data_IF_325996133501
#
_entry.id   IF_325996133501
#
_cell.length_a   1.000
_cell.length_b   1.000
_cell.length_c   1.000
_cell.angle_alpha   90.00
_cell.angle_beta   90.00
_cell.angle_gamma   90.00
#
_symmetry.space_group_name_H-M   'P 1'
#
loop_
_entity.id
_entity.type
_entity.pdbx_description
1 polymer ?
#
# COMPACT_ATOMS: atom_id res chain seq x y z
N UNK A 1 18.18 42.93 -15.96
CA UNK A 1 17.87 42.18 -14.30
C UNK A 1 16.58 42.91 -14.35
N UNK A 2 15.42 42.01 -14.22
CA UNK A 2 13.79 41.99 -14.31
C UNK A 2 12.76 41.01 -13.73
N UNK A 3 13.37 40.02 -12.80
CA UNK A 3 12.85 38.94 -12.65
C UNK A 3 12.68 38.93 -11.09
N UNK A 4 12.32 39.79 -10.45
CA UNK A 4 12.07 39.93 -8.60
C UNK A 4 10.32 40.25 -8.40
N UNK A 5 9.71 40.70 -9.37
CA UNK A 5 8.34 41.45 -9.12
C UNK A 5 6.99 40.11 -8.90
N UNK A 6 7.54 38.77 -9.11
CA UNK A 6 6.38 37.74 -8.92
C UNK A 6 6.50 36.62 -7.59
N UNK A 7 6.91 36.74 -6.72
CA UNK A 7 7.50 36.45 -5.35
C UNK A 7 6.35 36.93 -4.16
N UNK A 8 5.62 37.57 -4.24
CA UNK A 8 5.06 38.50 -3.15
C UNK A 8 3.55 38.40 -3.23
N UNK A 9 2.87 37.10 -3.52
CA UNK A 9 1.59 37.21 -3.73
C UNK A 9 0.65 35.98 -2.89
N UNK A 10 1.57 34.65 -2.35
CA UNK A 10 0.52 33.58 -1.79
C UNK A 10 1.39 33.14 -0.76
N UNK A 11 1.58 34.50 -0.01
CA UNK A 11 1.71 34.36 1.84
C UNK A 11 1.04 35.25 2.51
N UNK A 12 -0.09 34.69 2.62
CA UNK A 12 -0.93 35.48 2.76
C UNK A 12 -2.76 34.70 3.63
N UNK A 13 -2.71 33.69 3.27
CA UNK A 13 -3.87 33.07 3.92
C UNK A 13 -3.55 31.75 4.95
N UNK A 14 -3.19 32.80 5.84
CA UNK A 14 -3.06 31.51 7.58
C UNK A 14 -2.80 32.31 8.81
N UNK A 15 -4.35 33.29 9.46
CA UNK A 15 -4.31 33.71 9.86
C UNK A 15 -6.38 33.78 10.70
N UNK A 16 -6.78 33.43 11.74
CA UNK A 16 -7.33 33.49 12.49
C UNK A 16 -8.69 32.20 11.88
N UNK A 17 -9.19 31.52 13.02
CA UNK A 17 -9.54 31.80 14.41
C UNK A 17 -9.31 31.24 15.47
N UNK A 18 -8.58 31.94 16.49
CA UNK A 18 -9.01 31.05 18.12
C UNK A 18 -10.53 32.03 18.43
N UNK A 19 -11.36 31.13 18.72
CA UNK A 19 -12.71 31.81 19.61
C UNK A 19 -11.85 31.37 21.33
N UNK A 20 -12.09 32.12 22.30
CA UNK A 20 -12.67 31.66 23.26
C UNK A 20 -13.42 32.01 23.96
N UNK A 21 -14.35 31.50 25.40
CA UNK A 21 -15.38 31.80 26.00
C UNK A 21 -16.13 33.02 25.87
N UNK A 22 -17.59 33.02 26.48
CA UNK A 22 -18.09 32.19 27.52
C UNK A 22 -19.77 32.38 27.36
N UNK A 23 -20.92 31.91 27.66
CA UNK A 23 -20.97 31.06 29.37
C UNK A 23 -22.03 30.15 29.43
N UNK A 24 -22.68 29.58 30.46
CA UNK A 24 -23.37 28.93 31.16
C UNK A 24 -24.87 29.18 31.23
N UNK A 25 -25.55 28.15 30.54
CA UNK A 25 -26.83 28.39 31.99
C UNK A 25 -27.08 26.67 32.13
N UNK A 26 -27.70 26.87 33.61
CA UNK A 26 -27.98 25.77 34.59
C UNK A 26 -28.51 24.83 34.74
N UNK A 27 -28.33 22.93 33.83
CA UNK A 27 -29.55 22.52 33.52
C UNK A 27 -28.78 21.44 34.42
N UNK A 28 -29.32 20.87 35.72
CA UNK A 28 -29.45 19.64 36.21
C UNK A 28 -29.42 17.94 35.80
N UNK A 29 -29.08 17.27 36.01
CA UNK A 29 -29.44 16.01 36.46
C UNK A 29 -28.53 14.61 36.29
N UNK A 30 -28.38 14.17 37.58
CA UNK A 30 -27.46 12.38 37.68
C UNK A 30 -26.17 12.19 37.67
N UNK A 31 -25.15 12.33 38.39
CA UNK A 31 -24.56 11.02 38.60
C UNK A 31 -24.40 9.92 37.65
N UNK A 32 -23.43 9.22 37.44
CA UNK A 32 -22.58 8.32 37.37
C UNK A 32 -21.20 8.38 37.22
N UNK A 33 -20.19 8.01 38.05
CA UNK A 33 -19.26 7.45 37.56
C UNK A 33 -18.76 6.10 38.23
N UNK A 34 -18.45 5.38 36.96
CA UNK A 34 -17.97 3.99 37.10
C UNK A 34 -16.50 3.76 35.80
N UNK A 35 -15.75 3.65 36.62
CA UNK A 35 -14.88 2.56 36.14
C UNK A 35 -14.88 1.47 35.44
N UNK A 36 -14.69 1.46 34.03
CA UNK A 36 -15.12 0.08 33.10
C UNK A 36 -13.96 -0.34 32.39
N UNK A 37 -12.49 -0.95 32.85
CA UNK A 37 -12.06 -1.79 32.40
C UNK A 37 -11.89 -2.26 30.84
N UNK A 38 -10.47 -1.27 30.05
CA UNK A 38 -10.96 -1.65 29.07
C UNK A 38 -10.45 -3.74 29.03
N UNK A 39 -11.36 -4.40 28.24
CA UNK A 39 -10.98 -5.95 28.22
C UNK A 39 -10.20 -5.98 26.88
N UNK A 40 -8.90 -6.28 27.60
CA UNK A 40 -7.92 -6.68 26.40
C UNK A 40 -8.62 -8.13 26.62
N UNK A 41 -9.05 -8.24 25.35
CA UNK A 41 -9.37 -10.04 25.08
C UNK A 41 -8.32 -10.19 23.95
N UNK A 42 -7.36 -10.79 24.52
CA UNK A 42 -5.74 -11.77 23.80
C UNK A 42 -6.27 -12.78 23.91
N UNK A 43 -6.72 -12.78 22.32
CA UNK A 43 -7.43 -14.09 21.50
C UNK A 43 -5.56 -14.34 21.10
N UNK A 44 -4.95 -15.13 20.99
CA UNK A 44 -4.17 -15.15 20.36
C UNK A 44 -4.47 -15.41 18.57
N UNK A 45 -5.51 -14.84 17.92
CA UNK A 45 -5.91 -15.71 16.31
C UNK A 45 -4.20 -15.41 15.56
N UNK A 46 -3.69 -16.38 14.81
CA UNK A 46 -2.72 -16.50 14.60
C UNK A 46 -2.98 -15.99 12.79
N UNK A 47 -3.59 -15.26 12.96
CA UNK A 47 -4.27 -13.96 11.82
C UNK A 47 -3.55 -12.96 11.24
N UNK A 48 -2.55 -13.66 10.11
CA UNK A 48 -1.43 -12.37 9.80
C UNK A 48 -2.42 -11.23 9.02
N UNK A 49 -1.95 -10.10 9.70
CA UNK A 49 -2.80 -8.98 9.78
C UNK A 49 -1.95 -8.33 8.75
N UNK A 50 -2.25 -7.93 7.38
CA UNK A 50 -1.66 -7.16 5.99
C UNK A 50 -1.59 -5.70 6.74
N UNK A 51 -2.46 -5.13 7.58
CA UNK A 51 -2.03 -4.11 8.16
C UNK A 51 -0.92 -3.68 8.93
N UNK A 52 -0.44 -4.38 9.55
CA UNK A 52 0.83 -4.17 10.63
C UNK A 52 2.06 -5.14 9.51
N UNK A 53 1.75 -5.83 8.67
CA UNK A 53 3.18 -5.87 7.50
C UNK A 53 2.79 -4.81 6.75
N UNK A 54 2.14 -3.75 6.28
CA UNK A 54 2.02 -3.28 5.29
C UNK A 54 2.33 -1.95 5.20
N UNK A 55 1.85 -1.20 7.10
CA UNK A 55 1.43 -0.38 7.18
C UNK A 55 2.59 0.57 6.70
N UNK A 56 2.66 2.57 6.26
CA UNK A 56 1.38 3.20 6.18
C UNK A 56 0.56 2.17 4.68
N UNK A 57 0.76 1.33 3.99
CA UNK A 57 0.21 0.77 2.49
C UNK A 57 -1.43 0.27 3.09
N UNK A 58 -2.56 0.47 2.35
CA UNK A 58 -3.40 0.08 2.08
C UNK A 58 -4.00 -0.20 0.90
N UNK A 59 -4.89 -1.42 0.74
CA UNK A 59 -5.70 -1.49 -0.67
C UNK A 59 -6.27 -0.18 -1.10
N UNK A 60 -7.15 0.54 -0.70
CA UNK A 60 -8.15 1.18 -0.66
C UNK A 60 -9.33 0.82 -2.08
N UNK A 61 -9.62 1.98 -2.39
CA UNK A 61 -10.56 0.90 -3.96
C UNK A 61 -9.92 -0.19 -4.79
N UNK A 62 -10.92 -1.21 -4.93
CA UNK A 62 -10.41 -2.51 -5.69
C UNK A 62 -11.11 -2.47 -7.08
N UNK A 63 -10.69 -3.42 -7.65
CA UNK A 63 -11.51 -3.50 -9.36
C UNK A 63 -13.11 -3.94 -8.52
N UNK A 64 -14.11 -3.28 -9.41
CA UNK A 64 -15.31 -3.14 -8.87
C UNK A 64 -15.90 -2.26 -8.23
N UNK A 65 -15.02 -1.53 -7.87
CA UNK A 65 -15.33 -0.11 -6.67
C UNK A 65 -15.26 1.35 -8.10
N UNK A 66 -16.12 2.16 -7.98
CA UNK A 66 -16.37 3.52 -8.57
C UNK A 66 -15.37 4.03 -8.24
N UNK A 67 -14.93 5.05 -9.66
CA UNK A 67 -13.41 5.51 -9.97
C UNK A 67 -12.29 4.85 -9.77
N UNK A 68 -12.48 3.47 -9.96
CA UNK A 68 -11.28 2.81 -10.06
C UNK A 68 -10.45 2.82 -11.06
N UNK A 69 -11.06 3.23 -12.08
CA UNK A 69 -10.09 4.20 -13.52
C UNK A 69 -9.17 4.75 -13.00
N UNK A 70 -9.90 6.02 -12.07
CA UNK A 70 -9.05 7.40 -11.46
C UNK A 70 -8.46 6.85 -10.81
N UNK A 71 -8.28 5.92 -9.74
CA UNK A 71 -6.97 5.38 -9.56
C UNK A 71 -5.65 5.25 -10.38
N UNK A 72 -6.42 3.92 -11.09
CA UNK A 72 -5.24 3.59 -12.27
C UNK A 72 -4.43 5.36 -12.54
N UNK A 73 -5.13 5.67 -13.49
CA UNK A 73 -5.06 6.66 -13.90
C UNK A 73 -3.73 7.86 -13.14
N UNK A 74 -3.94 7.97 -11.71
CA UNK A 74 -2.86 8.85 -10.84
C UNK A 74 -1.84 7.50 -10.74
N UNK A 75 -1.83 6.68 -10.69
CA UNK A 75 -0.61 5.65 -10.48
C UNK A 75 -0.21 5.85 -11.72
N UNK A 76 -0.32 5.53 -13.19
CA UNK A 76 -0.02 5.72 -14.10
C UNK A 76 0.38 6.93 -14.55
N UNK A 77 0.14 8.29 -13.95
CA UNK A 77 0.58 9.57 -13.77
C UNK A 77 2.30 9.63 -13.39
N UNK A 78 1.79 9.39 -11.82
CA UNK A 78 2.86 9.14 -11.02
C UNK A 78 4.06 8.55 -11.38
N UNK A 79 3.88 7.31 -12.27
CA UNK A 79 5.19 6.77 -12.61
C UNK A 79 5.59 7.21 -13.99
N UNK A 80 5.14 8.35 -14.14
CA UNK A 80 5.97 8.53 -16.03
C UNK A 80 6.56 9.71 -15.29
N UNK A 81 6.65 10.44 -13.94
CA UNK A 81 7.67 11.42 -13.38
C UNK A 81 8.41 10.42 -12.46
N UNK A 82 8.49 8.97 -12.37
CA UNK A 82 9.66 8.67 -11.70
C UNK A 82 10.65 8.39 -12.86
N UNK A 83 12.14 9.13 -12.37
CA UNK A 83 13.26 8.71 -12.84
C UNK A 83 13.86 7.71 -12.54
N UNK A 84 15.11 7.26 -13.45
CA UNK A 84 16.05 6.02 -13.02
C UNK A 84 15.23 4.62 -12.97
N UNK A 85 15.97 3.60 -13.51
CA UNK A 85 15.51 2.29 -13.90
C UNK A 85 15.22 1.52 -11.66
N UNK A 86 16.02 2.16 -10.78
CA UNK A 86 16.11 1.54 -9.93
C UNK A 86 15.20 2.09 -8.90
N UNK A 87 14.75 3.22 -8.98
CA UNK A 87 13.16 4.30 -8.38
C UNK A 87 11.86 3.37 -9.12
N UNK A 88 11.86 3.27 -10.12
CA UNK A 88 11.09 2.60 -11.57
C UNK A 88 10.54 1.11 -10.98
N UNK A 89 11.79 0.77 -10.55
CA UNK A 89 12.00 -0.76 -9.66
C UNK A 89 10.98 -0.76 -8.74
N UNK A 90 11.75 -0.03 -7.40
CA UNK A 90 10.80 0.25 -6.38
C UNK A 90 8.94 0.48 -6.58
N UNK A 91 9.08 1.50 -7.53
CA UNK A 91 7.36 1.87 -7.60
C UNK A 91 6.89 0.68 -8.27
N UNK A 92 7.37 0.15 -8.87
CA UNK A 92 6.85 -1.42 -9.56
C UNK A 92 6.86 -2.31 -8.33
N UNK A 93 7.18 -2.43 -7.41
CA UNK A 93 7.00 -3.13 -6.53
C UNK A 93 5.79 -2.48 -5.47
N UNK A 94 6.52 -1.16 -5.04
CA UNK A 94 5.35 -0.67 -4.62
C UNK A 94 3.33 -0.92 -5.34
N UNK A 95 3.26 -0.64 -6.75
CA UNK A 95 2.20 -0.61 -7.09
C UNK A 95 1.85 -2.13 -7.26
N UNK A 96 2.62 -3.50 -7.34
CA UNK A 96 2.20 -4.88 -7.09
C UNK A 96 2.23 -5.52 -5.56
N UNK A 97 2.63 -4.83 -5.11
CA UNK A 97 2.26 -4.80 -3.25
C UNK A 97 0.80 -4.33 -2.96
N UNK A 98 0.78 -3.05 -3.68
CA UNK A 98 -1.07 -2.94 -3.20
C UNK A 98 -1.73 -3.94 -3.96
N UNK A 99 -1.47 -3.95 -5.15
CA UNK A 99 -2.82 -5.55 -5.85
C UNK A 99 -2.64 -6.44 -4.89
N UNK A 100 -1.36 -7.21 -4.63
CA UNK A 100 -1.46 -8.34 -3.57
C UNK A 100 -2.44 -7.65 -1.99
N UNK A 101 -2.84 -6.52 -1.80
CA UNK A 101 -3.56 -5.99 -0.92
C UNK A 101 -4.90 -6.00 -1.12
N UNK A 102 -5.13 -5.83 -2.47
CA UNK A 102 -6.48 -5.48 -3.43
C UNK A 102 -6.80 -6.62 -3.22
N UNK A 103 -6.40 -8.04 -3.85
CA UNK A 103 -6.61 -9.04 -4.00
C UNK A 103 -7.21 -9.53 -2.67
N UNK A 104 -6.10 -9.43 -1.59
CA UNK A 104 -6.16 -9.99 -0.10
C UNK A 104 -7.77 -9.51 -0.10
N UNK A 105 -7.60 -7.84 -0.10
CA UNK A 105 -9.46 -7.73 0.19
C UNK A 105 -10.94 -7.82 -0.76
N UNK A 106 -10.51 -8.68 -2.01
CA UNK A 106 -11.29 -8.62 -2.60
C UNK A 106 -11.69 -10.76 -2.76
N UNK A 107 -10.56 -11.57 -2.13
CA UNK A 107 -10.59 -12.61 -2.01
C UNK A 107 -11.78 -12.90 -0.18
N UNK A 108 -11.44 -11.75 0.66
CA UNK A 108 -12.09 -11.56 1.57
C UNK A 108 -13.62 -11.73 1.54
N UNK A 109 -13.27 -10.58 0.30
CA UNK A 109 -15.33 -10.72 -0.24
C UNK A 109 -16.08 -11.33 -1.17
N UNK A 110 -15.13 -12.85 -1.02
CA UNK A 110 -15.77 -13.77 -2.16
C UNK A 110 -15.38 -13.49 -3.64
N UNK A 111 -15.32 -12.06 -3.96
CA UNK A 111 -14.87 -12.11 -5.39
C UNK A 111 -14.03 -12.44 -5.98
N UNK A 112 -13.77 -13.56 -6.18
CA UNK A 112 -12.48 -14.58 -6.68
C UNK A 112 -12.13 -13.80 -7.99
N UNK A 113 -13.00 -13.56 -9.38
CA UNK A 113 -12.45 -13.54 -10.70
C UNK A 113 -11.38 -12.26 -10.57
N UNK A 114 -12.24 -11.18 -9.43
CA UNK A 114 -11.63 -9.69 -9.74
C UNK A 114 -10.51 -9.90 -8.72
N UNK A 115 -10.30 -10.95 -7.50
CA UNK A 115 -9.23 -11.43 -7.01
C UNK A 115 -7.87 -12.03 -8.28
N UNK A 116 -8.42 -12.71 -8.90
CA UNK A 116 -7.15 -13.31 -9.45
C UNK A 116 -7.34 -11.90 -10.65
N UNK A 117 -8.13 -11.48 -11.62
CA UNK A 117 -7.32 -10.76 -12.21
C UNK A 117 -6.74 -8.72 -11.78
N UNK A 118 -6.78 -8.70 -9.95
CA UNK A 118 -5.54 -8.18 -9.73
C UNK A 118 -4.36 -8.75 -8.94
N UNK A 119 -4.29 -10.25 -8.77
CA UNK A 119 -3.42 -10.66 -8.75
C UNK A 119 -2.24 -10.89 -10.18
N UNK A 120 -3.16 -11.02 -10.84
CA UNK A 120 -2.27 -11.03 -12.47
C UNK A 120 -1.69 -9.71 -12.87
N UNK A 121 -2.40 -8.71 -12.07
CA UNK A 121 -1.62 -7.27 -12.26
C UNK A 121 -0.73 -7.03 -11.13
N UNK A 122 -0.63 -7.81 -10.37
CA UNK A 122 0.55 -7.46 -9.15
C UNK A 122 1.46 -8.53 -9.98
N UNK A 123 1.86 -9.54 -10.48
CA UNK A 123 2.78 -10.40 -11.05
C UNK A 123 2.97 -9.46 -12.30
N UNK A 124 2.75 -9.04 -13.16
CA UNK A 124 2.72 -8.11 -14.36
C UNK A 124 3.87 -6.88 -13.54
N UNK A 125 3.54 -6.39 -12.56
CA UNK A 125 4.01 -5.22 -11.45
C UNK A 125 5.52 -5.77 -11.19
N UNK A 126 5.35 -7.07 -10.35
CA UNK A 126 6.83 -7.61 -9.89
C UNK A 126 7.75 -8.32 -11.30
N UNK A 127 6.88 -8.34 -12.28
CA UNK A 127 7.63 -9.01 -13.71
C UNK A 127 8.32 -7.38 -13.94
N UNK A 128 7.65 -6.02 -14.09
CA UNK A 128 8.05 -4.87 -14.32
C UNK A 128 9.07 -4.65 -13.42
N UNK A 129 9.01 -4.66 -12.31
CA UNK A 129 10.17 -4.11 -11.14
C UNK A 129 11.59 -4.96 -11.59
N UNK A 130 11.69 -6.40 -12.16
CA UNK A 130 12.89 -7.45 -11.71
C UNK A 130 13.64 -7.00 -13.39
N UNK A 131 13.03 -6.40 -14.21
CA UNK A 131 13.43 -5.84 -15.40
C UNK A 131 13.71 -4.65 -15.46
N UNK A 132 13.76 -3.59 -14.46
CA UNK A 132 14.26 -2.77 -14.25
C UNK A 132 15.45 -2.88 -13.52
N UNK A 133 15.63 -3.98 -12.38
CA UNK A 133 16.88 -4.10 -11.40
C UNK A 133 17.69 -4.85 -12.26
N UNK A 134 17.27 -6.12 -13.44
CA UNK A 134 17.77 -6.68 -14.26
C UNK A 134 18.82 -5.80 -15.05
N UNK A 135 17.90 -4.15 -15.80
CA UNK A 135 18.82 -3.64 -16.64
C UNK A 135 19.88 -3.15 -15.70
N UNK A 136 19.75 -2.28 -14.28
CA UNK A 136 20.96 -1.75 -13.92
C UNK A 136 22.27 -2.69 -12.95
N UNK A 137 21.45 -4.11 -12.77
CA UNK A 137 22.30 -4.98 -12.52
C UNK A 137 23.34 -5.27 -13.72
N UNK A 138 22.69 -5.26 -15.10
CA UNK A 138 24.08 -5.07 -16.33
C UNK A 138 24.88 -4.23 -16.34
N UNK A 139 24.64 -3.35 -15.85
CA UNK A 139 25.40 -1.71 -16.09
C UNK A 139 26.25 -1.65 -14.33
N UNK A 140 26.72 -2.76 -13.83
CA UNK A 140 26.69 -2.38 -12.79
C UNK A 140 26.24 -1.62 -11.34
N UNK A 141 25.17 -1.19 -11.99
CA UNK A 141 24.84 0.18 -11.14
C UNK A 141 23.35 -0.05 -10.20
N UNK A 142 23.18 -1.18 -9.64
CA UNK A 142 22.42 -1.45 -8.27
C UNK A 142 22.68 -0.88 -7.17
N UNK A 143 21.73 -0.09 -6.64
CA UNK A 143 21.52 0.79 -5.51
C UNK A 143 20.44 -0.16 -4.61
N UNK A 144 21.16 -1.09 -3.77
CA UNK A 144 20.40 -2.22 -3.27
C UNK A 144 19.49 -1.10 -2.12
N UNK A 145 19.36 -0.06 -1.79
CA UNK A 145 18.99 0.42 -0.55
C UNK A 145 17.63 0.81 -1.27
N UNK A 146 17.56 1.24 -2.76
CA UNK A 146 16.57 2.14 -3.33
C UNK A 146 15.26 1.32 -3.46
N UNK A 147 15.03 0.12 -2.83
CA UNK A 147 14.45 -1.01 -3.15
C UNK A 147 13.83 -1.34 -1.82
N UNK A 148 12.67 -1.38 -1.17
CA UNK A 148 11.93 -1.81 -0.11
C UNK A 148 11.69 -3.11 0.26
N UNK A 149 13.10 -3.79 0.54
CA UNK A 149 13.33 -5.22 0.45
C UNK A 149 12.16 -6.15 1.74
N UNK A 150 11.70 -5.24 2.72
CA UNK A 150 11.08 -4.97 3.36
C UNK A 150 9.16 -5.57 2.81
N UNK A 151 9.09 -5.09 1.92
CA UNK A 151 7.63 -5.49 0.90
C UNK A 151 7.80 -6.62 0.35
N UNK A 152 9.32 -6.98 -0.19
CA UNK A 152 8.93 -8.43 -0.88
C UNK A 152 9.08 -9.35 0.26
N UNK A 153 9.43 -9.57 1.52
CA UNK A 153 9.47 -10.35 2.38
C UNK A 153 7.78 -10.26 2.61
N UNK A 154 7.48 -9.52 3.71
CA UNK A 154 5.95 -9.04 3.48
C UNK A 154 4.87 -9.86 2.68
N UNK A 155 5.20 -9.67 0.85
CA UNK A 155 4.02 -10.01 0.42
C UNK A 155 4.17 -11.47 0.41
N UNK A 156 5.50 -12.35 0.56
CA UNK A 156 5.63 -14.11 0.68
C UNK A 156 4.88 -14.18 1.92
N UNK A 157 5.27 -13.44 2.91
CA UNK A 157 4.23 -14.19 4.29
C UNK A 157 2.98 -13.95 3.97
N UNK A 158 2.30 -12.82 3.53
CA UNK A 158 1.15 -12.52 2.84
C UNK A 158 0.63 -13.36 2.04
N UNK A 159 1.04 -14.06 0.90
CA UNK A 159 0.84 -14.95 -0.17
C UNK A 159 0.94 -16.01 0.27
N UNK A 160 1.84 -16.80 1.67
CA UNK A 160 1.46 -17.90 2.28
C UNK A 160 0.37 -18.27 2.79
N UNK A 161 0.22 -16.56 3.63
CA UNK A 161 -0.82 -17.11 4.45
C UNK A 161 -2.59 -17.43 3.58
N UNK A 162 -2.32 -15.99 2.67
CA UNK A 162 -3.73 -16.69 1.49
C UNK A 162 -3.46 -17.63 0.92
N UNK A 163 -2.52 -18.54 0.79
CA UNK A 163 -2.83 -19.85 0.04
C UNK A 163 -3.17 -21.18 1.11
N UNK A 164 -3.58 -20.44 2.56
CA UNK A 164 -4.13 -21.86 3.18
C UNK A 164 -5.76 -21.50 3.66
N UNK A 165 -6.03 -20.04 3.08
CA UNK A 165 -7.68 -19.42 3.20
C UNK A 165 -8.48 -19.64 1.60
N UNK A 166 -7.60 -19.96 0.81
CA UNK A 166 -8.01 -19.37 -0.39
C UNK A 166 -8.33 -20.68 -1.09
N UNK A 167 -9.46 -20.47 -2.32
CA UNK A 167 -9.30 -21.60 -2.82
C UNK A 167 -8.49 -22.47 -3.82
N UNK A 168 -9.07 -24.02 -4.19
CA UNK A 168 -7.22 -24.57 -5.21
C UNK A 168 -7.40 -23.47 -6.33
N UNK A 169 -8.11 -23.18 -6.81
CA UNK A 169 -8.00 -22.60 -8.17
C UNK A 169 -7.53 -21.49 -8.56
N UNK A 170 -7.03 -20.32 -6.71
CA UNK A 170 -6.70 -19.16 -6.19
C UNK A 170 -4.94 -19.17 -6.60
N UNK A 171 -5.24 -20.95 -4.98
CA UNK A 171 -3.39 -21.09 -4.97
C UNK A 171 -2.60 -21.07 -6.24
N UNK A 172 -2.82 -21.65 -7.65
CA UNK A 172 -1.45 -21.95 -8.63
C UNK A 172 -1.03 -20.00 -8.65
N UNK A 173 -2.29 -19.70 -8.99
CA UNK A 173 -1.95 -18.05 -9.25
C UNK A 173 -1.61 -17.05 -7.94
N UNK A 174 -1.35 -17.73 -6.62
CA UNK A 174 -0.88 -16.69 -6.04
C UNK A 174 0.62 -17.32 -5.82
N UNK A 175 0.97 -18.35 -6.16
CA UNK A 175 2.47 -18.60 -5.91
C UNK A 175 3.18 -18.07 -6.83
N UNK A 176 2.50 -18.11 -8.26
CA UNK A 176 3.17 -17.30 -9.20
C UNK A 176 3.30 -15.88 -8.97
N UNK A 177 2.33 -15.16 -8.20
CA UNK A 177 2.85 -14.20 -8.12
C UNK A 177 3.62 -13.94 -6.81
N UNK A 178 4.11 -14.80 -5.69
CA UNK A 178 4.78 -15.08 -4.76
C UNK A 178 6.31 -15.26 -5.38
N UNK A 179 6.51 -16.25 -6.52
CA UNK A 179 7.65 -16.07 -7.14
C UNK A 179 7.79 -15.31 -7.90
N UNK A 180 7.29 -14.56 -8.56
CA UNK A 180 7.73 -13.29 -9.26
C UNK A 180 8.23 -12.40 -8.28
N UNK A 181 8.03 -12.12 -6.91
CA UNK A 181 8.20 -11.43 -6.29
C UNK A 181 10.05 -11.70 -4.88
N UNK A 182 9.67 -13.17 -5.03
CA UNK A 182 11.11 -13.97 -4.52
C UNK A 182 12.25 -13.97 -5.55
N UNK A 183 12.03 -14.03 -6.91
CA UNK A 183 12.94 -13.92 -7.54
C UNK A 183 13.72 -12.75 -7.82
N UNK A 184 12.96 -11.31 -7.37
CA UNK A 184 13.87 -10.20 -7.33
C UNK A 184 14.85 -9.76 -5.76
N UNK A 185 13.82 -10.63 -4.92
CA UNK A 185 14.89 -10.83 -3.73
C UNK A 185 16.07 -11.85 -4.08
N UNK A 186 16.23 -12.41 -4.35
CA UNK A 186 17.29 -14.23 -4.80
C UNK A 186 18.07 -13.68 -5.75
N UNK A 187 17.86 -12.80 -7.11
CA UNK A 187 18.87 -12.73 -8.14
C UNK A 187 19.26 -11.15 -8.09
N UNK A 188 18.95 -10.43 -6.88
CA UNK A 188 19.96 -9.10 -7.32
C UNK A 188 19.74 -8.44 -5.97
N UNK A 189 18.92 -8.54 -4.33
CA UNK A 189 18.55 -8.01 -3.36
C UNK A 189 19.24 -9.11 -1.88
N UNK A 190 20.14 -9.71 -2.32
CA UNK A 190 20.58 -10.98 -1.06
C UNK A 190 21.41 -9.98 0.27
#
# INVERSE_FOLDING_TARGET
MRVHLITLIILSIFSCQVVKTVNAEIGSVKTQETTATSKTSATPSSEISSYILFWPLTAGKTEGDSLYFLKMAKEQITGWFIFGNMKKADYALYLGSKRVLEAEKLLKAGKNDLALKTLEKAMSRFSSSYKNVKKESAKKQISKDEIRRDRLIHIKTLIDFLKTTSSEETRPVLESVKDSADAILRDYLP
#
